data_IF_142903585676
#
_entry.id   IF_142903585676
#
_cell.length_a   1.000
_cell.length_b   1.000
_cell.length_c   1.000
_cell.angle_alpha   90.00
_cell.angle_beta   90.00
_cell.angle_gamma   90.00
#
_symmetry.space_group_name_H-M   'P 1'
#
loop_
_entity.id
_entity.type
_entity.pdbx_description
1 polymer ?
#
# COMPACT_ATOMS: atom_id res chain seq x y z
N UNK A 1 -20.30 7.78 5.74
CA UNK A 1 -19.43 7.26 7.56
C UNK A 1 -19.26 8.44 8.47
N UNK A 2 -19.10 8.26 9.23
CA UNK A 2 -18.73 9.24 10.35
C UNK A 2 -16.82 9.15 10.30
N UNK A 3 -16.17 10.28 11.28
CA UNK A 3 -14.49 10.09 10.81
C UNK A 3 -14.20 8.87 11.53
N UNK A 4 -14.87 8.98 12.80
CA UNK A 4 -14.51 7.62 13.79
C UNK A 4 -14.45 6.57 12.64
N UNK A 5 -15.61 5.93 12.17
CA UNK A 5 -15.35 4.94 11.23
C UNK A 5 -14.46 4.85 9.98
N UNK A 6 -14.08 5.79 9.48
CA UNK A 6 -12.90 5.82 9.16
C UNK A 6 -11.79 5.90 9.13
N UNK A 7 -12.00 6.10 10.56
CA UNK A 7 -10.38 6.21 11.15
C UNK A 7 -10.10 4.57 11.59
N UNK A 8 -11.31 3.97 12.20
CA UNK A 8 -10.99 2.41 12.26
C UNK A 8 -11.18 2.03 11.13
N UNK A 9 -10.90 2.17 10.01
CA UNK A 9 -11.26 1.39 8.63
C UNK A 9 -9.70 1.69 7.69
N UNK A 10 -8.98 2.77 9.06
CA UNK A 10 -7.68 3.38 8.08
C UNK A 10 -6.52 2.16 8.05
N UNK A 11 -5.91 1.46 9.02
CA UNK A 11 -5.16 0.48 9.01
C UNK A 11 -5.19 -0.55 8.22
N UNK A 12 -6.40 -0.96 8.43
CA UNK A 12 -6.73 -2.55 7.48
C UNK A 12 -6.81 -1.89 5.65
N UNK A 13 -7.29 -0.51 5.49
CA UNK A 13 -6.95 -0.25 3.95
C UNK A 13 -5.81 0.22 3.62
N UNK A 14 -4.88 0.74 4.45
CA UNK A 14 -3.74 1.02 3.96
C UNK A 14 -2.75 -0.02 3.66
N UNK A 15 -3.27 -1.55 4.68
CA UNK A 15 -2.30 -2.53 4.61
C UNK A 15 -2.84 -3.15 3.24
N UNK A 16 -4.01 -3.21 2.74
CA UNK A 16 -4.67 -3.64 1.38
C UNK A 16 -4.25 -2.90 0.15
N UNK A 17 -4.32 -1.46 0.33
CA UNK A 17 -4.05 -0.63 -0.88
C UNK A 17 -2.29 -0.72 -0.59
N UNK A 18 -1.51 -1.07 -0.18
CA UNK A 18 -0.06 -1.05 -0.26
C UNK A 18 0.48 -2.43 -0.94
N UNK A 19 -0.48 -3.66 -0.44
CA UNK A 19 0.28 -4.80 -0.22
C UNK A 19 -0.64 -5.58 -1.47
N UNK A 20 -1.91 -5.27 -1.83
CA UNK A 20 -2.71 -6.17 -2.31
C UNK A 20 -3.34 -5.76 -3.26
N UNK A 21 -3.45 -4.28 -3.55
CA UNK A 21 -4.19 -3.56 -4.48
C UNK A 21 -3.33 -3.51 -5.50
N UNK A 22 -4.10 -4.18 -6.82
CA UNK A 22 -3.43 -3.96 -8.42
C UNK A 22 -3.45 -2.67 -9.06
N UNK A 23 -2.25 -2.74 -9.59
CA UNK A 23 -2.17 -0.89 -9.91
C UNK A 23 -1.99 -1.20 -11.33
N UNK A 24 -2.85 -0.64 -12.18
CA UNK A 24 -2.68 -0.75 -13.83
C UNK A 24 -1.08 -0.03 -14.56
N UNK A 25 -1.08 1.32 -13.85
CA UNK A 25 0.04 1.72 -14.36
C UNK A 25 1.35 0.86 -13.79
N UNK A 26 1.53 0.04 -12.88
CA UNK A 26 2.87 -0.46 -12.58
C UNK A 26 2.60 -2.15 -12.62
N UNK A 27 1.36 -2.50 -13.82
CA UNK A 27 1.85 -3.53 -14.42
C UNK A 27 1.14 -4.50 -13.63
N UNK A 28 -0.34 -4.13 -12.93
CA UNK A 28 -1.23 -4.74 -11.92
C UNK A 28 -0.36 -5.14 -10.83
N UNK A 29 0.83 -5.03 -10.57
CA UNK A 29 0.93 -5.26 -9.13
C UNK A 29 0.94 -4.31 -7.67
N UNK A 30 1.10 -4.82 -6.66
CA UNK A 30 0.76 -3.82 -5.66
C UNK A 30 2.05 -2.74 -5.50
N UNK A 31 1.56 -1.53 -5.15
CA UNK A 31 2.53 0.04 -4.87
C UNK A 31 3.68 -0.44 -4.30
N UNK A 32 3.96 -1.59 -3.19
CA UNK A 32 5.18 -1.90 -2.31
C UNK A 32 6.46 -2.34 -3.28
N UNK A 33 5.62 -3.32 -4.40
CA UNK A 33 6.64 -4.13 -5.20
C UNK A 33 7.58 -3.12 -5.85
N UNK A 34 7.33 -1.59 -6.35
CA UNK A 34 8.29 0.21 -6.61
C UNK A 34 9.04 -0.02 -5.30
N UNK A 35 8.93 -0.67 -4.15
CA UNK A 35 9.85 0.05 -3.32
C UNK A 35 10.79 -0.66 -3.06
N UNK A 36 12.27 -0.63 -3.61
CA UNK A 36 13.64 -0.51 -3.90
C UNK A 36 14.80 0.34 -3.28
N UNK A 37 14.23 1.33 -2.32
CA UNK A 37 15.29 2.31 -1.57
C UNK A 37 15.07 2.05 -0.61
N UNK A 38 15.28 1.20 0.29
CA UNK A 38 14.59 1.09 1.71
C UNK A 38 16.21 0.60 2.41
N UNK A 39 16.46 1.64 2.90
CA UNK A 39 17.88 2.05 3.78
C UNK A 39 18.35 0.56 3.97
N UNK A 40 19.60 0.05 3.53
CA UNK A 40 20.36 -1.43 3.26
C UNK A 40 19.63 -2.48 2.49
N UNK A 41 18.95 -2.29 1.23
CA UNK A 41 18.80 -2.45 0.23
C UNK A 41 19.19 -2.04 -0.63
N UNK A 42 20.49 -1.91 -0.89
CA UNK A 42 21.17 -1.33 -2.29
C UNK A 42 22.51 -3.02 -2.17
N UNK A 43 22.86 -3.44 -3.39
CA UNK A 43 23.55 -4.51 -3.94
C UNK A 43 25.07 -3.34 -4.11
#
# INVERSE_FOLDING_TARGET
PSEQERRAALPGWLHFYNHHRAHSAIGGQPPITRLNNLPGHHS
#
